data_IF_422259356626
#
_entry.id   IF_422259356626
#
_cell.length_a   1.000
_cell.length_b   1.000
_cell.length_c   1.000
_cell.angle_alpha   90.00
_cell.angle_beta   90.00
_cell.angle_gamma   90.00
#
_symmetry.space_group_name_H-M   'P 1'
#
loop_
_entity.id
_entity.type
_entity.pdbx_description
1 polymer ?
#
# COMPACT_ATOMS: atom_id res chain seq x y z
N UNK A 1 1.73 14.93 66.88
CA UNK A 1 1.99 14.71 65.17
C UNK A 1 2.72 13.58 65.23
N UNK A 2 1.98 12.83 64.68
CA UNK A 2 3.00 11.20 64.54
C UNK A 2 3.74 11.30 62.98
N UNK A 3 5.15 11.03 63.72
CA UNK A 3 6.13 11.11 62.32
C UNK A 3 5.82 10.42 61.17
N UNK A 4 5.81 10.36 59.90
CA UNK A 4 5.58 9.53 58.95
C UNK A 4 6.60 9.09 58.14
N UNK A 5 6.22 7.67 58.62
CA UNK A 5 7.77 7.10 58.41
C UNK A 5 8.10 6.76 56.60
N UNK A 6 8.47 7.43 56.46
CA UNK A 6 9.15 7.29 54.88
C UNK A 6 9.61 6.07 54.75
N UNK A 7 9.53 4.83 53.72
CA UNK A 7 9.77 3.17 53.71
C UNK A 7 10.84 4.12 52.81
N UNK A 8 12.42 3.62 52.87
CA UNK A 8 13.17 3.99 52.31
C UNK A 8 13.60 2.29 51.05
N UNK A 9 12.51 2.09 50.35
CA UNK A 9 12.74 0.99 49.13
C UNK A 9 14.36 1.08 49.08
N UNK A 10 15.06 0.07 49.62
CA UNK A 10 16.14 -0.32 49.16
C UNK A 10 16.33 -1.46 48.79
N UNK A 11 16.23 -1.44 47.60
CA UNK A 11 16.48 -2.49 45.94
C UNK A 11 17.56 -3.23 46.31
N UNK A 12 17.75 -4.59 46.80
CA UNK A 12 18.57 -5.39 46.93
C UNK A 12 18.97 -5.84 45.41
N UNK A 13 20.73 -5.35 45.31
CA UNK A 13 21.21 -5.89 44.15
C UNK A 13 20.17 -6.75 43.00
N UNK A 14 19.87 -8.11 43.71
CA UNK A 14 19.57 -9.19 43.13
C UNK A 14 18.20 -8.47 42.45
N UNK A 15 17.51 -7.49 43.05
CA UNK A 15 16.19 -7.39 42.34
C UNK A 15 16.38 -6.35 41.50
N UNK A 16 17.12 -5.09 41.10
CA UNK A 16 17.68 -4.95 40.28
C UNK A 16 18.38 -5.94 39.36
N UNK A 17 19.21 -6.90 39.26
CA UNK A 17 19.53 -7.81 38.49
C UNK A 17 18.35 -8.32 37.58
N UNK A 18 17.42 -8.69 38.34
CA UNK A 18 16.16 -9.24 38.14
C UNK A 18 15.45 -8.68 36.98
N UNK A 19 15.10 -7.39 37.69
CA UNK A 19 14.43 -6.53 36.79
C UNK A 19 15.37 -5.81 35.25
N UNK A 20 16.49 -5.83 35.37
CA UNK A 20 16.84 -5.96 34.30
C UNK A 20 16.84 -7.15 33.30
N UNK A 21 16.89 -7.98 33.83
CA UNK A 21 17.25 -9.54 33.10
C UNK A 21 15.75 -9.43 32.16
N UNK A 22 14.53 -9.27 33.43
CA UNK A 22 13.12 -9.03 33.04
C UNK A 22 12.91 -7.84 31.86
N UNK A 23 13.64 -6.91 31.94
CA UNK A 23 13.54 -5.85 30.50
C UNK A 23 14.14 -5.98 29.33
N UNK A 24 15.78 -6.52 29.35
CA UNK A 24 16.45 -7.34 28.18
C UNK A 24 15.86 -8.09 28.22
N UNK A 25 14.84 -9.46 28.49
CA UNK A 25 14.44 -10.32 27.54
C UNK A 25 13.14 -9.93 27.00
N UNK A 26 12.15 -8.81 27.71
CA UNK A 26 10.93 -8.00 26.90
C UNK A 26 11.99 -7.43 25.78
N UNK A 27 12.89 -6.39 26.10
CA UNK A 27 13.04 -5.72 24.79
C UNK A 27 13.73 -6.72 24.17
N UNK A 28 14.20 -7.81 24.01
CA UNK A 28 14.86 -8.80 22.95
C UNK A 28 13.23 -9.65 22.62
N UNK A 29 12.53 -10.29 22.88
CA UNK A 29 11.02 -10.58 22.64
C UNK A 29 10.73 -9.46 21.37
N UNK A 30 10.71 -8.32 22.11
CA UNK A 30 9.60 -7.49 21.21
C UNK A 30 10.59 -7.14 19.79
N UNK A 31 11.86 -7.00 20.01
CA UNK A 31 12.94 -6.98 18.81
C UNK A 31 12.36 -8.02 17.91
N UNK A 32 12.58 -9.47 18.37
CA UNK A 32 12.32 -10.68 17.73
C UNK A 32 11.12 -10.70 17.34
N UNK A 33 10.07 -11.02 17.63
CA UNK A 33 8.48 -10.05 17.45
C UNK A 33 8.63 -9.50 16.21
N UNK A 34 8.94 -8.24 16.02
CA UNK A 34 8.75 -7.35 14.95
C UNK A 34 9.71 -7.89 13.90
N UNK A 35 10.68 -8.53 14.13
CA UNK A 35 11.54 -8.94 12.40
C UNK A 35 10.58 -10.27 12.40
N UNK A 36 10.28 -11.35 13.34
CA UNK A 36 9.81 -12.33 12.79
C UNK A 36 8.62 -11.57 12.05
N UNK A 37 7.55 -11.21 12.51
CA UNK A 37 6.37 -10.34 11.86
C UNK A 37 6.51 -10.28 10.30
N UNK A 38 7.51 -8.99 10.49
CA UNK A 38 8.09 -8.47 8.94
C UNK A 38 8.54 -9.26 8.27
N UNK A 39 9.01 -10.53 8.64
CA UNK A 39 10.05 -11.49 7.53
C UNK A 39 8.33 -12.70 7.08
N UNK A 40 7.62 -12.80 8.21
CA UNK A 40 6.46 -13.26 7.81
C UNK A 40 5.32 -12.65 6.65
N UNK A 41 5.80 -11.25 6.59
CA UNK A 41 4.69 -10.30 5.87
C UNK A 41 5.55 -10.60 4.84
N UNK A 42 6.72 -10.17 4.82
CA UNK A 42 7.72 -10.12 3.14
C UNK A 42 7.13 -11.84 2.51
N UNK A 43 7.42 -12.65 3.27
CA UNK A 43 7.35 -14.19 2.74
C UNK A 43 6.00 -13.93 2.20
N UNK A 44 4.63 -13.81 2.83
CA UNK A 44 3.54 -13.26 2.36
C UNK A 44 3.34 -12.72 1.02
N UNK A 45 3.85 -11.84 0.93
CA UNK A 45 3.69 -11.10 -0.17
C UNK A 45 4.64 -11.67 -1.16
N UNK A 46 5.81 -12.21 -0.94
CA UNK A 46 6.28 -13.00 -2.18
C UNK A 46 5.60 -14.62 -2.35
N UNK A 47 5.06 -14.96 -1.87
CA UNK A 47 4.13 -16.26 -2.13
C UNK A 47 3.07 -15.52 -2.97
N UNK A 48 2.33 -14.32 -3.08
CA UNK A 48 1.47 -14.11 -3.84
C UNK A 48 1.76 -13.63 -5.05
N UNK A 49 2.93 -12.49 -5.11
CA UNK A 49 4.31 -12.47 -6.35
C UNK A 49 4.30 -13.96 -7.13
N UNK A 50 4.40 -14.77 -6.17
CA UNK A 50 5.29 -15.91 -6.84
C UNK A 50 4.10 -16.50 -7.31
N UNK A 51 2.47 -16.62 -6.98
CA UNK A 51 1.13 -16.85 -7.33
C UNK A 51 0.86 -16.38 -8.65
N UNK A 52 1.34 -14.74 -9.10
CA UNK A 52 0.90 -13.93 -10.11
C UNK A 52 2.09 -14.07 -11.17
N UNK A 53 3.14 -14.22 -10.74
CA UNK A 53 4.71 -14.89 -11.79
C UNK A 53 4.28 -16.78 -12.25
N UNK A 54 3.83 -17.43 -11.67
CA UNK A 54 4.11 -18.90 -12.09
C UNK A 54 2.51 -19.23 -13.08
N UNK A 55 1.02 -18.35 -12.78
CA UNK A 55 0.14 -18.88 -13.50
C UNK A 55 0.63 -18.53 -14.94
N UNK A 56 1.30 -17.63 -15.36
CA UNK A 56 0.97 -16.82 -16.75
C UNK A 56 2.23 -17.82 -17.79
N UNK A 57 3.69 -18.16 -16.55
CA UNK A 57 4.60 -18.95 -16.81
C UNK A 57 3.73 -20.46 -16.98
N UNK A 58 3.47 -20.97 -16.51
CA UNK A 58 2.60 -22.33 -16.48
C UNK A 58 1.80 -22.43 -17.69
N UNK A 59 0.96 -21.42 -18.14
CA UNK A 59 -0.02 -21.08 -19.16
C UNK A 59 1.21 -21.38 -20.61
N UNK A 60 2.10 -20.34 -20.44
CA UNK A 60 3.04 -20.31 -21.63
C UNK A 60 3.80 -21.25 -21.89
N UNK A 61 3.88 -22.08 -20.85
CA UNK A 61 4.68 -23.57 -20.73
C UNK A 61 3.71 -24.82 -21.92
N UNK A 62 3.03 -24.66 -22.25
CA UNK A 62 2.35 -25.29 -22.92
C UNK A 62 2.92 -24.85 -24.66
N UNK A 63 3.71 -24.63 -24.70
CA UNK A 63 4.09 -23.76 -26.24
C UNK A 63 6.22 -23.82 -26.16
N UNK A 64 6.64 -23.51 -25.29
CA UNK A 64 8.03 -23.57 -24.50
C UNK A 64 8.60 -24.75 -23.35
N UNK A 65 9.69 -25.04 -22.94
CA UNK A 65 10.25 -25.48 -22.32
C UNK A 65 9.41 -24.36 -20.97
N UNK A 66 9.19 -25.34 -19.76
CA UNK A 66 9.10 -24.23 -18.38
C UNK A 66 9.72 -23.20 -17.98
N UNK A 67 11.31 -23.49 -17.99
CA UNK A 67 12.79 -22.43 -17.37
C UNK A 67 12.29 -21.07 -18.53
N UNK A 68 12.29 -21.29 -19.80
CA UNK A 68 12.37 -20.41 -20.80
C UNK A 68 10.84 -19.85 -20.84
N UNK A 69 9.59 -20.43 -20.21
CA UNK A 69 8.28 -19.52 -20.09
C UNK A 69 8.57 -18.42 -18.68
N UNK A 70 8.96 -19.39 -17.73
CA UNK A 70 9.21 -18.62 -16.43
C UNK A 70 10.04 -17.55 -16.67
N UNK A 71 11.34 -17.62 -17.39
CA UNK A 71 12.48 -16.60 -17.66
C UNK A 71 11.53 -15.06 -18.27
N UNK A 72 10.97 -15.69 -19.56
CA UNK A 72 9.94 -14.65 -20.41
C UNK A 72 9.29 -14.26 -19.38
N UNK A 73 8.29 -14.66 -18.87
CA UNK A 73 7.00 -14.09 -17.64
C UNK A 73 8.16 -13.10 -16.43
N UNK A 74 8.91 -13.69 -16.03
CA UNK A 74 9.77 -12.75 -15.37
C UNK A 74 10.26 -11.95 -16.06
N UNK A 75 11.04 -11.72 -17.02
CA UNK A 75 11.24 -10.26 -17.63
C UNK A 75 10.31 -9.47 -18.36
N UNK A 76 9.34 -10.23 -18.95
CA UNK A 76 8.16 -9.03 -18.93
C UNK A 76 7.58 -8.70 -17.86
N UNK A 77 7.26 -9.03 -17.11
CA UNK A 77 7.46 -8.29 -15.50
C UNK A 77 7.89 -7.31 -15.20
N UNK A 78 9.34 -7.81 -15.03
CA UNK A 78 9.76 -6.13 -14.26
C UNK A 78 10.27 -5.87 -15.91
N UNK A 79 10.25 -5.99 -17.03
CA UNK A 79 10.25 -4.72 -17.75
C UNK A 79 8.76 -3.94 -17.90
N UNK A 80 7.61 -4.71 -17.33
CA UNK A 80 5.89 -3.75 -16.94
C UNK A 80 6.46 -3.14 -15.95
N UNK A 81 7.12 -3.50 -14.94
CA UNK A 81 7.69 -2.30 -13.69
C UNK A 81 8.47 -1.49 -13.70
N UNK A 82 9.49 -1.57 -14.68
CA UNK A 82 10.84 -0.44 -15.27
C UNK A 82 9.40 0.47 -15.77
N UNK A 83 8.87 -0.65 -17.14
CA UNK A 83 7.86 0.75 -18.34
C UNK A 83 6.99 1.21 -17.12
N UNK A 84 6.50 0.74 -16.27
CA UNK A 84 4.86 1.88 -15.85
C UNK A 84 6.29 3.05 -14.52
N UNK A 85 6.64 2.41 -13.96
CA UNK A 85 7.70 3.06 -13.53
C UNK A 85 8.49 4.48 -14.01
N UNK A 86 8.70 4.36 -15.37
CA UNK A 86 9.21 5.27 -16.02
C UNK A 86 8.25 6.25 -17.06
N UNK A 87 7.03 5.72 -16.98
CA UNK A 87 5.88 6.16 -17.58
C UNK A 87 5.40 6.98 -16.24
N UNK A 88 4.99 6.60 -15.19
CA UNK A 88 4.55 6.94 -13.98
C UNK A 88 4.97 7.62 -13.11
N UNK A 89 6.18 7.49 -12.77
CA UNK A 89 7.20 8.00 -11.57
C UNK A 89 7.59 9.56 -11.75
N UNK A 90 7.38 9.99 -13.42
CA UNK A 90 7.99 11.53 -13.95
C UNK A 90 6.37 12.06 -13.51
N UNK A 91 5.27 11.62 -14.41
CA UNK A 91 3.90 11.79 -14.05
C UNK A 91 3.80 12.29 -12.90
N UNK A 92 3.85 11.54 -11.67
CA UNK A 92 3.50 11.69 -10.19
C UNK A 92 4.01 12.62 -9.52
N UNK A 93 5.61 13.22 -10.05
CA UNK A 93 6.46 13.68 -9.64
C UNK A 93 6.12 15.55 -10.03
N UNK A 94 5.60 15.30 -11.25
CA UNK A 94 5.30 16.73 -12.02
C UNK A 94 3.90 17.15 -11.60
N UNK A 95 3.17 16.22 -11.39
CA UNK A 95 1.56 16.42 -10.41
C UNK A 95 1.82 16.65 -9.23
N UNK A 96 2.56 16.07 -8.68
CA UNK A 96 2.62 16.52 -6.97
C UNK A 96 3.57 17.97 -6.86
N UNK A 97 4.44 18.04 -7.61
CA UNK A 97 4.96 19.77 -7.81
C UNK A 97 3.96 20.69 -8.10
N UNK A 98 3.13 20.34 -8.97
CA UNK A 98 1.89 21.11 -9.49
C UNK A 98 1.40 21.27 -8.35
N UNK A 99 0.52 20.38 -7.20
CA UNK A 99 -0.36 20.40 -6.24
C UNK A 99 0.48 21.35 -5.69
N UNK A 100 1.92 21.19 -5.30
CA UNK A 100 2.41 22.00 -4.19
C UNK A 100 2.23 23.69 -4.55
N UNK A 101 2.32 23.94 -6.05
CA UNK A 101 2.69 25.40 -6.93
C UNK A 101 1.15 25.80 -6.74
N UNK A 102 0.08 24.87 -7.06
CA UNK A 102 -1.37 25.39 -6.70
C UNK A 102 -1.69 25.27 -5.58
N UNK A 103 -1.44 25.44 -4.43
CA UNK A 103 -1.92 24.99 -2.87
C UNK A 103 -2.54 26.64 -2.79
N UNK A 104 -1.75 27.69 -2.63
CA UNK A 104 -2.14 29.02 -2.84
C UNK A 104 -3.10 29.06 -3.45
N UNK A 105 -3.57 29.13 -4.63
CA UNK A 105 -4.32 29.23 -5.39
C UNK A 105 -5.94 28.24 -5.29
N UNK A 106 -5.45 27.13 -4.64
CA UNK A 106 -6.42 26.05 -4.49
C UNK A 106 -6.90 27.03 -2.98
N UNK A 107 -6.97 27.67 -2.04
CA UNK A 107 -7.13 27.82 -1.23
C UNK A 107 -7.77 29.60 -1.04
N UNK A 108 -7.42 29.55 -2.33
CA UNK A 108 -7.97 31.63 -2.73
C UNK A 108 -9.45 30.83 -2.99
N UNK A 109 -9.21 30.05 -4.10
CA UNK A 109 -10.50 29.59 -5.26
C UNK A 109 -11.60 28.82 -3.94
N UNK A 110 -11.36 28.26 -3.00
CA UNK A 110 -12.11 27.81 -2.30
C UNK A 110 -12.92 28.94 -1.04
N UNK A 111 -11.77 30.11 -0.68
CA UNK A 111 -12.05 31.07 0.12
C UNK A 111 -13.46 32.17 -1.16
N UNK A 112 -12.85 32.58 -2.69
CA UNK A 112 -13.89 33.11 -3.19
C UNK A 112 -15.18 32.29 -3.48
N UNK A 113 -15.02 31.01 -3.58
CA UNK A 113 -16.34 30.02 -3.20
C UNK A 113 -16.90 30.02 -2.16
N UNK A 114 -16.44 30.33 -1.11
CA UNK A 114 -17.45 30.81 0.05
C UNK A 114 -18.01 32.06 0.16
N UNK A 115 -17.31 32.76 -0.03
CA UNK A 115 -17.79 34.03 0.13
C UNK A 115 -18.96 34.73 -0.82
N UNK A 116 -18.66 33.71 -2.13
CA UNK A 116 -19.45 33.81 -3.10
C UNK A 116 -21.17 33.01 -2.45
N UNK A 117 -20.53 32.03 -1.78
CA UNK A 117 -21.90 31.21 -1.18
C UNK A 117 -22.78 31.67 -0.06
N UNK A 118 -22.06 32.34 0.81
CA UNK A 118 -22.22 32.46 2.41
C UNK A 118 -22.37 33.90 2.50
N UNK A 119 -21.59 34.61 2.00
CA UNK A 119 -21.38 36.11 2.45
C UNK A 119 -20.56 36.39 3.31
N UNK A 120 -20.21 35.50 3.78
CA UNK A 120 -19.46 35.83 4.94
C UNK A 120 -17.75 36.08 4.17
N UNK A 121 -16.85 37.20 4.01
CA UNK A 121 -15.65 37.62 4.19
C UNK A 121 -15.19 36.17 4.89
N UNK A 122 -14.32 35.82 4.71
CA UNK A 122 -14.03 34.17 5.46
C UNK A 122 -13.22 35.26 6.53
N UNK A 123 -13.94 34.98 8.01
CA UNK A 123 -13.21 34.89 8.81
C UNK A 123 -11.47 34.00 8.69
N UNK A 124 -10.52 35.38 9.21
CA UNK A 124 -8.97 34.58 8.95
C UNK A 124 -8.79 33.60 9.99
N UNK A 125 -9.64 33.06 10.91
CA UNK A 125 -9.42 31.94 11.82
C UNK A 125 -9.81 30.71 10.46
N UNK A 126 -10.99 30.70 9.98
CA UNK A 126 -11.45 29.58 8.95
C UNK A 126 -10.31 29.42 7.90
N UNK A 127 -10.04 30.32 7.13
CA UNK A 127 -8.29 30.72 6.15
C UNK A 127 -7.58 29.64 7.06
N UNK A 128 -7.15 30.46 8.31
CA UNK A 128 -6.07 29.65 8.57
C UNK A 128 -5.80 28.52 9.23
N UNK A 129 -7.00 27.97 9.46
CA UNK A 129 -7.49 26.42 9.79
C UNK A 129 -7.33 25.60 8.14
N UNK A 130 -8.00 26.33 6.94
CA UNK A 130 -7.85 25.71 5.96
C UNK A 130 -6.76 25.38 5.32
N UNK A 131 -5.37 26.22 5.61
CA UNK A 131 -4.13 26.30 4.89
C UNK A 131 -3.22 25.28 5.94
N UNK A 132 -3.28 25.37 7.20
CA UNK A 132 -2.97 24.60 8.44
C UNK A 132 -3.55 22.79 8.03
N UNK A 133 -4.75 22.60 7.80
CA UNK A 133 -4.99 21.45 7.26
C UNK A 133 -4.58 21.21 5.99
N UNK A 134 -4.46 21.94 4.81
CA UNK A 134 -4.10 21.73 3.43
C UNK A 134 -2.32 21.42 3.74
N UNK A 135 -1.64 21.95 4.04
CA UNK A 135 -0.51 22.35 4.38
C UNK A 135 0.26 21.21 5.39
N UNK A 136 -0.72 20.33 6.10
CA UNK A 136 -0.59 19.13 6.88
C UNK A 136 -0.57 18.00 5.76
N UNK A 137 -1.68 17.96 4.96
CA UNK A 137 -2.20 16.74 4.17
C UNK A 137 -1.20 16.54 3.15
N UNK A 138 -0.41 17.89 1.97
CA UNK A 138 0.41 17.77 1.64
C UNK A 138 2.01 17.66 1.93
N UNK A 139 1.90 18.12 3.03
CA UNK A 139 3.11 17.60 4.23
C UNK A 139 3.29 16.30 4.28
N UNK A 140 2.36 15.42 4.34
CA UNK A 140 2.26 14.40 5.09
C UNK A 140 2.31 12.90 3.65
N UNK A 141 1.53 13.69 2.36
CA UNK A 141 1.29 13.46 1.23
C UNK A 141 2.69 13.24 -0.22
N UNK A 142 3.37 14.30 0.02
CA UNK A 142 3.89 14.27 -0.85
C UNK A 142 5.58 13.63 -0.67
N UNK A 143 5.83 12.67 0.81
CA UNK A 143 7.11 12.10 1.23
C UNK A 143 6.53 10.69 0.88
N UNK A 144 4.75 10.34 1.47
CA UNK A 144 4.50 9.03 0.88
C UNK A 144 4.56 8.80 -0.53
N UNK A 145 4.21 9.97 -1.72
CA UNK A 145 4.54 9.57 -2.93
C UNK A 145 6.13 9.14 -3.24
N UNK A 146 6.91 10.19 -3.02
CA UNK A 146 8.15 9.54 -2.90
C UNK A 146 8.92 8.29 -2.66
N UNK A 147 8.24 7.92 -0.95
CA UNK A 147 8.46 6.76 -0.53
C UNK A 147 8.05 5.72 -1.51
N UNK A 148 7.31 5.37 -2.30
CA UNK A 148 6.70 4.70 -3.64
C UNK A 148 8.13 4.24 -4.34
N UNK A 149 8.44 4.89 -4.59
CA UNK A 149 10.06 4.94 -5.27
C UNK A 149 11.00 4.03 -4.44
N UNK A 150 11.29 4.36 -3.03
CA UNK A 150 11.65 3.56 -2.29
C UNK A 150 11.30 2.24 -2.17
N UNK A 151 10.08 2.49 -1.76
CA UNK A 151 9.36 0.65 -1.73
C UNK A 151 9.37 0.12 -2.99
N UNK A 152 9.70 0.72 -4.29
CA UNK A 152 10.01 -0.22 -5.35
C UNK A 152 11.38 -1.09 -5.45
N UNK A 153 12.24 0.10 -4.97
CA UNK A 153 13.86 -0.36 -4.40
C UNK A 153 13.79 -1.17 -3.24
N UNK A 154 12.99 -1.21 -2.29
CA UNK A 154 13.00 -1.77 -1.14
C UNK A 154 12.56 -3.37 -1.49
N UNK A 155 11.20 -3.46 -2.62
CA UNK A 155 10.66 -4.77 -2.97
C UNK A 155 11.97 -5.86 -3.52
N UNK A 156 12.72 -5.38 -4.12
CA UNK A 156 13.92 -6.28 -4.74
C UNK A 156 14.01 -7.62 -3.62
N UNK A 157 14.00 -7.67 -2.85
CA UNK A 157 14.06 -8.92 -1.77
C UNK A 157 12.53 -9.90 -2.08
N UNK A 158 11.86 -9.16 -1.68
CA UNK A 158 10.48 -9.72 -2.48
C UNK A 158 10.22 -10.29 -3.56
N UNK A 159 10.82 -9.19 -4.28
CA UNK A 159 10.99 -9.87 -6.32
C UNK A 159 11.42 -10.84 -6.11
N UNK A 160 12.97 -11.22 -5.72
CA UNK A 160 13.58 -12.52 -5.92
C UNK A 160 13.40 -13.68 -5.39
N UNK A 161 12.69 -13.24 -3.63
CA UNK A 161 12.31 -14.44 -2.96
C UNK A 161 11.05 -15.08 -3.85
N UNK A 162 10.03 -14.53 -4.57
CA UNK A 162 9.20 -14.67 -5.38
C UNK A 162 9.17 -15.27 -6.63
N UNK A 163 10.64 -14.81 -6.96
CA UNK A 163 11.15 -15.65 -8.10
C UNK A 163 11.44 -16.91 -7.92
N UNK A 164 12.14 -17.37 -6.53
CA UNK A 164 12.75 -18.76 -6.49
C UNK A 164 11.38 -19.43 -5.81
N UNK A 165 10.38 -18.98 -5.12
CA UNK A 165 9.42 -19.38 -4.40
C UNK A 165 8.31 -19.94 -5.85
N UNK A 166 8.31 -19.04 -7.19
CA UNK A 166 7.50 -19.35 -7.76
C UNK A 166 8.41 -20.66 -8.97
N UNK A 167 10.14 -20.55 -9.36
CA UNK A 167 10.48 -21.57 -9.76
C UNK A 167 10.03 -22.94 -9.56
N UNK A 168 10.23 -23.49 -8.36
CA UNK A 168 10.27 -24.85 -7.72
C UNK A 168 9.01 -24.81 -6.67
N UNK A 169 7.51 -24.42 -6.76
CA UNK A 169 6.68 -24.33 -5.83
C UNK A 169 6.05 -25.88 -4.96
N UNK A 170 6.92 -27.02 -6.03
CA UNK A 170 6.47 -27.94 -5.04
C UNK A 170 7.56 -28.90 -4.28
N UNK A 171 8.85 -27.94 -4.43
CA UNK A 171 10.14 -28.25 -3.24
C UNK A 171 9.35 -27.29 -1.73
N UNK A 172 8.93 -25.89 -2.28
CA UNK A 172 8.81 -25.40 -0.73
C UNK A 172 7.18 -26.08 -0.09
N UNK A 173 6.25 -26.58 -1.00
CA UNK A 173 5.07 -27.34 -0.78
C UNK A 173 5.89 -28.74 0.48
N UNK A 174 6.61 -29.63 -0.35
CA UNK A 174 7.01 -30.70 0.30
C UNK A 174 7.45 -30.43 1.57
N UNK A 175 8.40 -29.64 1.33
CA UNK A 175 9.26 -29.04 3.00
C UNK A 175 8.25 -28.87 3.84
N UNK A 176 6.84 -28.08 3.27
CA UNK A 176 5.94 -27.68 4.73
C UNK A 176 5.33 -28.95 5.17
N UNK A 177 5.05 -29.84 4.38
CA UNK A 177 4.26 -31.28 4.33
C UNK A 177 4.94 -31.97 5.16
N UNK A 178 6.44 -32.14 5.28
CA UNK A 178 7.05 -32.63 5.73
C UNK A 178 7.37 -31.67 7.47
N UNK A 179 7.27 -31.17 7.42
CA UNK A 179 7.53 -30.56 9.12
C UNK A 179 6.34 -31.26 9.93
N UNK A 180 5.26 -31.74 9.27
CA UNK A 180 3.84 -32.26 9.89
C UNK A 180 4.08 -33.66 10.33
N UNK A 181 3.80 -34.24 11.63
CA UNK A 181 3.83 -35.86 12.00
C UNK A 181 3.32 -36.55 10.18
N UNK A 182 3.92 -37.76 10.49
CA UNK A 182 3.60 -38.56 9.75
C UNK A 182 2.43 -38.80 9.19
N UNK A 183 1.69 -39.33 10.54
CA UNK A 183 0.17 -39.71 10.50
C UNK A 183 -0.92 -38.29 10.23
N UNK A 184 -0.71 -37.08 10.12
CA UNK A 184 -1.00 -35.81 9.83
C UNK A 184 -1.40 -35.12 8.68
N UNK A 185 -0.41 -36.15 7.79
CA UNK A 185 0.31 -35.48 5.95
C UNK A 185 -0.49 -35.58 5.32
N UNK A 186 -1.89 -36.46 5.12
CA UNK A 186 -2.55 -36.62 4.41
C UNK A 186 -3.89 -35.26 4.67
N UNK A 187 -3.93 -35.11 5.48
CA UNK A 187 -4.57 -33.95 5.96
C UNK A 187 -4.01 -32.61 5.80
N UNK A 188 -2.51 -32.66 6.12
CA UNK A 188 -2.00 -31.16 6.13
C UNK A 188 -1.73 -31.10 4.33
N UNK A 189 -1.90 -31.94 3.55
CA UNK A 189 -2.00 -32.39 1.75
C UNK A 189 -3.20 -31.37 1.76
N UNK A 190 -4.22 -31.70 2.12
CA UNK A 190 -5.73 -31.57 1.72
C UNK A 190 -5.69 -29.64 1.76
N UNK A 191 -5.59 -29.53 3.32
CA UNK A 191 -5.63 -28.02 3.92
C UNK A 191 -4.19 -27.30 2.88
N UNK A 192 -3.28 -26.96 2.75
CA UNK A 192 -2.29 -26.71 1.93
C UNK A 192 -3.15 -26.50 0.22
N UNK A 193 -3.29 -27.29 -0.06
CA UNK A 193 -3.71 -27.31 -1.81
C UNK A 193 -4.78 -26.93 -1.48
N UNK A 194 -5.74 -26.75 -0.78
CA UNK A 194 -7.40 -26.12 -0.57
C UNK A 194 -7.18 -24.62 -0.59
N UNK A 195 -6.02 -24.58 0.89
CA UNK A 195 -5.26 -23.55 0.76
C UNK A 195 -5.04 -22.35 -0.24
N UNK A 196 -3.72 -23.07 -0.93
CA UNK A 196 -3.70 -22.55 -2.01
C UNK A 196 -4.26 -22.23 -3.31
N UNK A 197 -5.80 -23.10 -3.49
CA UNK A 197 -6.49 -22.46 -4.70
C UNK A 197 -7.35 -21.70 -3.78
N UNK A 198 -7.66 -21.39 -2.97
CA UNK A 198 -8.45 -19.81 -2.69
C UNK A 198 -7.12 -18.69 -2.90
N UNK A 199 -6.54 -19.03 -2.50
CA UNK A 199 -5.26 -17.66 -2.51
C UNK A 199 -5.18 -17.53 -3.66
N UNK A 200 -4.87 -18.92 -5.20
CA UNK A 200 -4.81 -18.04 -6.23
C UNK A 200 -6.35 -17.25 -6.97
N UNK A 201 -7.22 -17.79 -6.60
CA UNK A 201 -8.76 -17.28 -6.77
C UNK A 201 -8.65 -15.74 -6.14
N UNK A 202 -8.29 -15.85 -4.96
CA UNK A 202 -8.65 -14.75 -3.90
C UNK A 202 -7.43 -13.34 -4.46
N UNK A 203 -6.44 -13.62 -5.42
CA UNK A 203 -4.93 -13.14 -6.10
C UNK A 203 -5.92 -12.81 -7.27
N UNK A 204 -6.50 -13.36 -8.09
CA UNK A 204 -7.46 -13.71 -9.75
C UNK A 204 -8.31 -12.48 -9.57
N UNK A 205 -9.45 -12.50 -8.26
CA UNK A 205 -9.96 -12.12 -8.41
C UNK A 205 -9.31 -9.87 -7.41
N UNK A 206 -8.05 -10.46 -7.40
CA UNK A 206 -7.71 -8.68 -6.70
C UNK A 206 -7.23 -8.22 -7.77
N UNK A 207 -6.74 -8.84 -8.73
CA UNK A 207 -6.12 -8.33 -9.82
C UNK A 207 -7.47 -7.69 -10.64
N UNK A 208 -8.28 -8.53 -11.05
CA UNK A 208 -9.54 -8.13 -12.05
C UNK A 208 -10.07 -6.89 -10.57
N UNK A 209 -10.26 -6.88 -9.59
CA UNK A 209 -10.98 -5.40 -8.90
C UNK A 209 -9.45 -4.25 -9.42
N UNK A 210 -8.23 -4.34 -9.19
CA UNK A 210 -7.47 -3.61 -9.34
C UNK A 210 -7.33 -2.73 -11.07
N UNK A 211 -7.66 -3.84 -11.67
CA UNK A 211 -8.32 -3.45 -13.09
C UNK A 211 -9.54 -2.63 -13.69
N UNK A 212 -10.90 -2.97 -12.89
CA UNK A 212 -11.60 -2.40 -13.39
C UNK A 212 -11.87 -1.06 -12.43
N UNK A 213 -11.35 -1.26 -11.00
CA UNK A 213 -11.16 0.44 -10.39
C UNK A 213 -10.57 1.29 -10.72
N UNK A 214 -8.91 0.92 -11.73
CA UNK A 214 -8.37 1.95 -12.93
C UNK A 214 -9.47 2.17 -13.79
N UNK A 215 -9.93 1.50 -14.23
CA UNK A 215 -10.87 1.67 -15.54
C UNK A 215 -11.60 2.62 -15.07
N UNK A 216 -12.63 2.70 -14.31
CA UNK A 216 -13.95 3.54 -13.44
C UNK A 216 -13.62 4.94 -13.60
N UNK A 217 -12.15 5.07 -12.43
CA UNK A 217 -11.49 5.87 -12.23
C UNK A 217 -10.96 6.52 -13.65
N UNK A 218 -10.45 6.04 -14.29
CA UNK A 218 -9.58 6.86 -15.49
C UNK A 218 -10.73 7.46 -16.40
N UNK A 219 -12.19 6.59 -16.52
CA UNK A 219 -13.52 7.35 -16.90
C UNK A 219 -14.14 8.55 -16.71
N UNK A 220 -13.78 8.09 -15.02
CA UNK A 220 -14.54 9.29 -14.55
C UNK A 220 -13.56 10.95 -13.82
N UNK A 221 -12.39 10.09 -14.29
CA UNK A 221 -11.56 11.42 -14.34
C UNK A 221 -11.19 12.12 -15.77
N UNK A 222 -11.71 11.16 -16.73
CA UNK A 222 -11.67 11.78 -17.96
C UNK A 222 -13.36 12.88 -17.90
N UNK A 223 -14.24 12.20 -17.23
CA UNK A 223 -15.01 12.99 -17.53
C UNK A 223 -15.50 13.98 -16.88
N UNK A 224 -14.85 14.07 -15.64
CA UNK A 224 -14.42 15.28 -14.93
C UNK A 224 -13.31 16.20 -15.55
N UNK A 225 -12.81 16.13 -16.61
CA UNK A 225 -11.65 16.74 -17.29
C UNK A 225 -10.04 17.19 -16.58
N UNK A 226 -9.78 15.97 -15.80
CA UNK A 226 -8.98 16.11 -14.86
C UNK A 226 -7.51 15.81 -15.48
N UNK A 227 -6.86 16.61 -15.53
CA UNK A 227 -5.24 16.50 -16.35
C UNK A 227 -4.43 15.55 -15.61
N UNK A 228 -3.78 14.20 -16.74
CA UNK A 228 -3.14 13.21 -16.06
C UNK A 228 -3.98 12.35 -15.03
N UNK A 229 -5.62 11.85 -15.65
CA UNK A 229 -6.01 10.82 -15.53
C UNK A 229 -5.98 9.65 -15.38
N UNK A 230 -5.21 9.32 -16.65
CA UNK A 230 -4.25 7.93 -16.85
C UNK A 230 -3.59 7.98 -15.75
N UNK A 231 -2.96 8.68 -15.36
CA UNK A 231 -1.77 8.57 -14.22
C UNK A 231 -2.12 8.27 -13.21
N UNK A 232 -3.40 9.20 -12.69
CA UNK A 232 -3.90 9.20 -11.44
C UNK A 232 -4.90 7.60 -11.55
N UNK A 233 -5.56 6.95 -12.48
CA UNK A 233 -5.94 6.28 -12.09
C UNK A 233 -5.31 5.08 -12.43
N UNK A 234 -4.16 4.77 -13.00
CA UNK A 234 -3.20 4.02 -12.57
C UNK A 234 -2.66 3.85 -11.54
N UNK A 235 -2.74 4.99 -10.58
CA UNK A 235 -2.29 5.03 -9.27
C UNK A 235 -3.23 4.30 -8.13
N UNK A 236 -4.09 5.05 -8.39
CA UNK A 236 -5.54 4.21 -7.88
C UNK A 236 -5.46 2.58 -7.66
N UNK A 237 -5.29 2.14 -9.30
CA UNK A 237 -5.24 0.78 -9.57
C UNK A 237 -4.48 0.09 -8.53
N UNK A 238 -2.90 0.75 -8.93
CA UNK A 238 -1.63 0.39 -8.13
C UNK A 238 -2.20 -0.37 -6.56
N UNK A 239 -2.57 1.22 -5.91
CA UNK A 239 -2.88 1.52 -4.68
C UNK A 239 -4.23 0.98 -4.28
N UNK A 240 -4.85 0.50 -4.80
CA UNK A 240 -6.20 -0.33 -4.65
C UNK A 240 -5.83 -2.01 -4.09
N UNK A 241 -4.34 -2.41 -4.12
CA UNK A 241 -3.95 -3.39 -3.90
C UNK A 241 -4.03 -3.56 -1.95
N UNK A 242 -3.73 -2.60 -1.56
CA UNK A 242 -3.48 -2.45 -0.24
C UNK A 242 -5.09 -1.86 0.61
N UNK A 243 -5.25 -3.02 1.12
CA UNK A 243 -7.10 -2.80 1.59
C UNK A 243 -7.24 -1.45 2.15
N UNK A 244 -8.34 -0.98 2.45
CA UNK A 244 -9.25 0.35 3.10
C UNK A 244 -7.77 1.74 2.81
N UNK A 245 -6.81 1.60 2.65
CA UNK A 245 -6.15 2.38 2.48
C UNK A 245 -5.76 2.72 0.80
N UNK A 246 -6.04 2.37 0.10
CA UNK A 246 -5.70 2.18 -1.71
C UNK A 246 -6.61 3.34 -2.17
N UNK A 247 -7.96 3.03 -2.16
CA UNK A 247 -8.89 4.37 -2.35
C UNK A 247 -8.86 5.84 -1.54
N UNK A 248 -8.35 5.96 -0.75
CA UNK A 248 -7.85 7.22 -0.03
C UNK A 248 -7.33 7.81 -0.07
N UNK A 249 -5.87 7.10 -0.41
CA UNK A 249 -4.43 7.39 -0.37
C UNK A 249 -4.59 7.74 -2.49
N UNK A 250 -5.62 7.22 -3.21
CA UNK A 250 -5.50 7.50 -4.49
C UNK A 250 -6.07 9.04 -4.88
N UNK A 251 -6.98 9.00 -3.82
CA UNK A 251 -8.56 9.97 -4.09
C UNK A 251 -7.73 11.51 -3.72
N UNK A 252 -6.86 11.66 -2.89
CA UNK A 252 -5.93 12.98 -2.58
C UNK A 252 -5.33 13.61 -3.75
N UNK A 253 -4.42 12.54 -4.70
CA UNK A 253 -4.09 13.92 -5.94
C UNK A 253 -5.01 13.94 -6.68
N UNK A 254 -6.11 13.29 -7.11
CA UNK A 254 -7.28 13.38 -7.92
C UNK A 254 -8.39 14.47 -7.24
N UNK A 255 -8.48 14.69 -6.34
CA UNK A 255 -9.16 15.78 -5.31
C UNK A 255 -8.60 17.09 -5.51
N UNK A 256 -6.88 17.04 -5.05
CA UNK A 256 -6.08 18.40 -5.56
C UNK A 256 -6.34 18.65 -6.64
N UNK A 257 -6.12 17.97 -7.40
CA UNK A 257 -6.17 18.05 -9.02
C UNK A 257 -7.79 18.90 -9.29
N UNK A 258 -8.48 18.54 -9.12
CA UNK A 258 -9.98 18.76 -9.44
C UNK A 258 -10.04 20.26 -9.26
N UNK A 259 -9.21 20.90 -7.53
CA UNK A 259 -9.01 22.38 -7.18
C UNK A 259 -8.67 23.49 -8.26
N UNK A 260 -7.57 22.41 -9.45
CA UNK A 260 -7.61 23.56 -10.23
C UNK A 260 -8.65 24.01 -11.05
N UNK A 261 -9.71 23.01 -11.45
CA UNK A 261 -11.07 23.83 -12.08
C UNK A 261 -11.62 24.71 -11.37
N UNK A 262 -12.50 24.00 -10.36
CA UNK A 262 -12.72 24.84 -9.36
C UNK A 262 -13.59 23.98 -8.25
N UNK A 263 -13.48 24.24 -7.36
CA UNK A 263 -14.13 23.48 -5.47
C UNK A 263 -15.40 22.85 -6.08
N UNK A 264 -16.33 22.98 -6.88
CA UNK A 264 -17.58 21.84 -7.13
C UNK A 264 -16.67 20.97 -7.98
N UNK A 265 -15.70 20.85 -8.77
CA UNK A 265 -15.64 19.99 -9.26
C UNK A 265 -14.58 18.94 -7.91
N UNK A 266 -13.95 19.60 -7.45
CA UNK A 266 -13.19 18.79 -6.22
C UNK A 266 -14.49 17.84 -5.76
N UNK A 267 -15.49 18.43 -5.10
CA UNK A 267 -16.35 17.50 -4.37
C UNK A 267 -17.05 16.58 -5.20
N UNK A 268 -17.43 16.90 -6.46
CA UNK A 268 -17.88 15.85 -7.53
C UNK A 268 -16.77 14.62 -7.51
N UNK A 269 -15.00 14.76 -7.34
CA UNK A 269 -14.48 13.95 -7.97
C UNK A 269 -14.15 13.41 -6.24
N UNK A 270 -13.94 13.74 -5.39
CA UNK A 270 -14.04 13.49 -3.99
C UNK A 270 -15.71 12.72 -3.53
N UNK A 271 -16.46 13.04 -4.13
CA UNK A 271 -18.19 12.46 -4.18
C UNK A 271 -17.71 11.07 -5.06
N UNK A 272 -17.28 10.89 -6.25
CA UNK A 272 -17.04 10.08 -7.12
C UNK A 272 -16.11 9.00 -6.61
N UNK A 273 -14.63 9.18 -5.72
CA UNK A 273 -14.10 8.20 -5.39
C UNK A 273 -14.59 7.19 -3.87
N UNK A 274 -15.85 8.08 -3.09
CA UNK A 274 -16.31 7.85 -1.94
C UNK A 274 -17.27 6.95 -2.01
N UNK A 275 -18.22 6.67 -3.55
CA UNK A 275 -19.05 6.22 -3.82
C UNK A 275 -18.45 5.03 -4.20
N UNK A 276 -16.90 5.10 -5.39
CA UNK A 276 -15.93 3.78 -6.16
C UNK A 276 -15.59 2.88 -4.46
N UNK A 277 -15.37 3.99 -3.77
CA UNK A 277 -15.12 3.23 -1.90
C UNK A 277 -15.98 2.35 -1.31
N UNK A 278 -17.82 2.49 -1.61
CA UNK A 278 -18.57 1.87 -1.03
C UNK A 278 -19.38 1.09 -2.04
N UNK A 279 -18.63 0.95 -2.80
CA UNK A 279 -18.67 -0.18 -4.08
C UNK A 279 -17.52 -1.38 -3.81
N UNK A 280 -16.98 -1.09 -3.49
CA UNK A 280 -15.67 -2.15 -2.90
C UNK A 280 -16.00 -2.82 -1.80
#
# INVERSE_FOLDING_TARGET
MPESSVRRITWRTADVLKVLGLVTLFLFLWTFFWRVYTAIFVGLIAVLLAMVLHAPAKYFSRWVPFRVSFAITVLLFLASLVGLGLALIPQIVDQVSQLAGQLPTAIDSVREWLEDRTGASGDGELTGQINRQFGEFVGRFVPLAFNLISVVFGSFAIIILAIFLAMQPEVYRDLVIRAVPLASRPRAERIYDQSGRSLKLWVLGKVITMFLVGLVTWIGLLYFGIPGALALATLAAMLEFIPNFGPTIAAAPAVIAAFSISPTTALYVAGFYFVLQQIQ
#
